data_IF_819666384732
#
_entry.id   IF_819666384732
#
_cell.length_a   1.000
_cell.length_b   1.000
_cell.length_c   1.000
_cell.angle_alpha   90.00
_cell.angle_beta   90.00
_cell.angle_gamma   90.00
#
_symmetry.space_group_name_H-M   'P 1'
#
loop_
_entity.id
_entity.type
_entity.pdbx_description
1 polymer ?
#
# COMPACT_ATOMS: atom_id res chain seq x y z
N UNK A 1 -8.57 -14.60 -19.18
CA UNK A 1 -7.11 -13.61 -18.55
C UNK A 1 -5.76 -14.39 -19.17
N UNK A 2 -4.60 -13.72 -19.80
CA UNK A 2 -3.53 -15.06 -19.74
C UNK A 2 -2.87 -15.39 -18.68
N UNK A 3 -2.80 -16.93 -18.64
CA UNK A 3 -2.34 -17.47 -16.98
C UNK A 3 -0.89 -17.04 -17.03
N UNK A 4 -0.10 -16.41 -15.83
CA UNK A 4 1.10 -16.40 -15.64
C UNK A 4 2.09 -16.70 -16.06
N UNK A 5 1.67 -18.06 -16.59
CA UNK A 5 2.82 -18.99 -16.64
C UNK A 5 2.93 -18.69 -18.55
N UNK A 6 2.08 -18.21 -18.72
CA UNK A 6 2.02 -18.05 -20.18
C UNK A 6 3.02 -16.20 -20.98
N UNK A 7 3.19 -15.53 -19.57
CA UNK A 7 3.45 -14.70 -20.17
C UNK A 7 4.81 -14.36 -20.54
N UNK A 8 5.39 -14.15 -21.61
CA UNK A 8 6.56 -13.98 -22.33
C UNK A 8 6.75 -12.92 -21.45
N UNK A 9 7.77 -13.05 -20.94
CA UNK A 9 8.58 -11.77 -20.13
C UNK A 9 9.64 -11.66 -21.11
N UNK A 10 9.69 -10.39 -21.86
CA UNK A 10 10.49 -9.81 -22.93
C UNK A 10 11.42 -8.73 -22.51
N UNK A 11 12.04 -9.48 -21.30
CA UNK A 11 12.57 -8.67 -20.66
C UNK A 11 14.28 -8.90 -21.20
N UNK A 12 14.87 -8.56 -21.99
CA UNK A 12 16.52 -9.36 -22.11
C UNK A 12 17.40 -8.03 -21.66
N UNK A 13 17.39 -8.43 -20.20
CA UNK A 13 18.71 -7.46 -19.51
C UNK A 13 19.95 -7.97 -19.88
N UNK A 14 20.47 -7.07 -20.17
CA UNK A 14 22.44 -6.88 -20.19
C UNK A 14 22.84 -7.90 -18.41
N UNK A 15 23.90 -8.51 -18.40
CA UNK A 15 24.20 -9.57 -17.49
C UNK A 15 24.38 -8.88 -16.32
N UNK A 16 24.24 -6.99 -16.55
CA UNK A 16 25.14 -6.29 -15.38
C UNK A 16 23.61 -6.18 -14.55
N UNK A 17 22.43 -5.85 -15.42
CA UNK A 17 21.22 -5.00 -14.79
C UNK A 17 20.45 -6.75 -14.22
N UNK A 18 20.68 -7.83 -14.68
CA UNK A 18 20.18 -9.34 -14.11
C UNK A 18 20.90 -9.05 -13.02
N UNK A 19 21.82 -8.99 -12.51
CA UNK A 19 22.84 -8.81 -11.47
C UNK A 19 22.36 -8.09 -10.62
N UNK A 20 22.06 -6.81 -10.54
CA UNK A 20 21.36 -6.31 -9.56
C UNK A 20 20.23 -6.63 -9.73
N UNK A 21 19.09 -6.89 -10.40
CA UNK A 21 17.59 -7.27 -10.51
C UNK A 21 17.96 -8.22 -9.71
N UNK A 22 18.78 -9.35 -9.66
CA UNK A 22 18.84 -10.71 -8.52
C UNK A 22 18.75 -10.41 -7.19
N UNK A 23 20.07 -9.27 -6.88
CA UNK A 23 20.38 -9.20 -5.62
C UNK A 23 19.18 -8.79 -4.90
N UNK A 24 18.06 -7.53 -5.86
CA UNK A 24 16.91 -7.31 -5.20
C UNK A 24 15.64 -8.59 -4.61
N UNK A 25 15.84 -9.24 -5.90
CA UNK A 25 14.67 -10.28 -5.87
C UNK A 25 15.24 -11.46 -4.19
N UNK A 26 16.98 -11.38 -4.33
CA UNK A 26 17.75 -12.45 -3.06
C UNK A 26 16.89 -11.26 -1.61
N UNK A 27 17.20 -10.03 -1.55
CA UNK A 27 16.90 -9.38 -1.06
C UNK A 27 15.39 -9.25 0.02
N UNK A 28 14.50 -9.60 -1.08
CA UNK A 28 13.22 -9.92 -1.01
C UNK A 28 12.62 -10.86 -0.78
N UNK A 29 13.41 -12.14 -0.41
CA UNK A 29 13.09 -13.64 -0.26
C UNK A 29 13.66 -13.11 1.17
N UNK A 30 14.43 -12.39 2.21
CA UNK A 30 14.80 -12.45 3.39
C UNK A 30 13.41 -13.12 4.28
N UNK A 31 13.38 -13.87 5.39
CA UNK A 31 12.95 -14.34 5.98
C UNK A 31 12.07 -13.45 7.17
N UNK A 32 12.50 -12.68 6.96
CA UNK A 32 12.22 -11.21 8.55
C UNK A 32 11.23 -10.06 7.84
N UNK A 33 11.52 -10.17 6.52
CA UNK A 33 11.17 -9.09 5.37
C UNK A 33 9.77 -10.29 5.29
N UNK A 34 9.55 -11.27 5.02
CA UNK A 34 8.44 -12.47 4.62
C UNK A 34 7.63 -12.23 5.95
N UNK A 35 7.92 -12.34 6.72
CA UNK A 35 6.82 -12.53 8.55
C UNK A 35 6.04 -11.25 8.32
N UNK A 36 6.47 -10.55 8.09
CA UNK A 36 6.19 -9.34 7.69
C UNK A 36 4.42 -8.97 7.34
N UNK A 37 5.10 -9.94 5.99
CA UNK A 37 3.95 -9.96 4.93
C UNK A 37 2.67 -10.97 5.36
N UNK A 38 2.81 -11.28 6.18
CA UNK A 38 2.26 -12.79 7.28
C UNK A 38 1.11 -12.00 7.63
N UNK A 39 1.31 -10.60 7.97
CA UNK A 39 0.71 -9.85 9.25
C UNK A 39 -0.89 -8.88 8.26
N UNK A 40 -0.66 -9.33 6.85
CA UNK A 40 -1.85 -8.80 5.89
C UNK A 40 -1.97 -7.25 5.97
N UNK A 41 -0.52 -6.25 6.37
CA UNK A 41 -0.85 -4.71 6.66
C UNK A 41 -0.28 -4.20 5.05
N UNK A 42 -0.96 -3.21 4.99
CA UNK A 42 -0.39 -3.00 3.92
C UNK A 42 1.05 -1.90 4.18
N UNK A 43 1.99 -2.29 2.64
CA UNK A 43 2.83 -1.81 2.88
C UNK A 43 3.49 -0.47 3.00
N UNK A 44 2.05 0.39 2.70
CA UNK A 44 2.52 2.13 1.91
C UNK A 44 0.93 2.55 2.86
N UNK A 45 1.38 3.29 4.14
CA UNK A 45 0.26 3.76 4.60
C UNK A 45 -0.60 4.84 3.69
N UNK A 46 0.23 5.33 2.88
CA UNK A 46 -0.39 6.63 1.54
C UNK A 46 -1.39 5.66 1.45
N UNK A 47 -1.26 4.87 0.53
CA UNK A 47 -2.11 3.99 -0.58
C UNK A 47 -3.56 3.15 0.70
N UNK A 48 -3.24 3.51 1.78
CA UNK A 48 -4.19 2.96 2.04
C UNK A 48 -5.25 3.81 2.77
N UNK A 49 -4.40 5.21 3.63
CA UNK A 49 -5.34 6.65 3.98
C UNK A 49 -6.36 6.97 2.49
N UNK A 50 -5.19 7.15 1.45
CA UNK A 50 -5.98 7.49 0.06
C UNK A 50 -6.91 6.68 -0.52
N UNK A 51 -6.89 4.99 -0.38
CA UNK A 51 -8.31 4.40 -1.16
C UNK A 51 -9.36 4.68 0.09
N UNK A 52 -9.13 4.86 1.33
CA UNK A 52 -10.30 5.51 2.28
C UNK A 52 -11.06 6.64 1.52
N UNK A 53 -10.14 7.72 1.81
CA UNK A 53 -10.12 8.79 0.96
C UNK A 53 -11.19 9.27 -0.33
N UNK A 54 -10.92 8.10 -0.94
CA UNK A 54 -11.83 7.79 -2.29
C UNK A 54 -12.49 6.87 -2.39
N UNK A 55 -13.01 6.15 -1.58
CA UNK A 55 -14.22 5.35 -1.20
C UNK A 55 -14.72 6.41 -1.03
N UNK A 56 -14.96 7.50 0.10
CA UNK A 56 -15.39 8.50 0.55
C UNK A 56 -15.97 9.71 -0.77
N UNK A 57 -14.77 10.24 -1.09
CA UNK A 57 -14.29 11.51 -2.36
C UNK A 57 -14.01 10.53 -3.13
N UNK A 58 -14.70 9.66 -4.09
CA UNK A 58 -14.53 9.31 -5.59
C UNK A 58 -13.67 10.69 -6.26
N UNK A 59 -12.83 10.58 -7.11
CA UNK A 59 -12.26 11.28 -7.61
C UNK A 59 -13.30 12.09 -8.83
N UNK A 60 -13.99 11.03 -9.77
CA UNK A 60 -14.69 11.31 -10.38
C UNK A 60 -15.86 12.08 -10.12
N UNK A 61 -16.29 12.83 -8.75
CA UNK A 61 -17.28 13.11 -8.41
C UNK A 61 -16.81 14.61 -7.91
N UNK A 62 -17.25 15.78 -8.26
CA UNK A 62 -16.98 16.67 -7.62
C UNK A 62 -18.19 16.93 -6.44
N UNK A 63 -17.38 17.69 -5.99
CA UNK A 63 -18.30 17.88 -3.82
C UNK A 63 -18.35 19.31 -3.74
N UNK A 64 -18.87 19.67 -2.97
CA UNK A 64 -18.70 20.90 -1.87
C UNK A 64 -17.51 20.50 -1.08
N UNK A 65 -17.09 21.87 -0.78
CA UNK A 65 -15.99 21.64 0.08
C UNK A 65 -16.25 21.39 1.60
N UNK A 66 -17.26 21.87 1.78
CA UNK A 66 -17.84 21.36 3.42
C UNK A 66 -18.58 19.60 3.63
N UNK A 67 -18.85 19.25 2.51
CA UNK A 67 -18.58 17.69 2.00
C UNK A 67 -17.46 17.12 2.04
N UNK A 68 -16.71 17.79 1.07
CA UNK A 68 -15.24 17.12 1.31
C UNK A 68 -14.64 16.75 2.73
N UNK A 69 -14.86 18.05 3.03
CA UNK A 69 -14.22 18.05 4.62
C UNK A 69 -14.48 17.39 5.07
N UNK A 70 -15.98 16.95 5.66
CA UNK A 70 -16.18 16.02 6.50
C UNK A 70 -15.69 14.42 6.23
N UNK A 71 -16.18 14.23 4.90
CA UNK A 71 -15.74 13.05 4.90
C UNK A 71 -14.53 12.38 4.71
N UNK A 72 -13.30 13.65 4.15
CA UNK A 72 -12.02 13.44 4.84
C UNK A 72 -11.92 13.60 6.25
N UNK A 73 -12.37 14.18 7.35
CA UNK A 73 -12.06 13.45 8.57
C UNK A 73 -12.91 12.69 9.06
N UNK A 74 -13.74 11.85 8.24
CA UNK A 74 -14.22 10.89 8.56
C UNK A 74 -13.09 9.45 7.52
N UNK A 75 -12.51 9.47 6.73
CA UNK A 75 -11.43 8.74 6.32
C UNK A 75 -10.37 8.65 7.05
N UNK A 76 -10.01 9.87 7.72
CA UNK A 76 -8.75 9.60 8.95
C UNK A 76 -9.26 8.99 10.10
N UNK A 77 -10.32 9.09 10.54
CA UNK A 77 -10.90 8.70 11.49
C UNK A 77 -10.61 7.23 12.04
N UNK A 78 -11.30 7.36 10.45
CA UNK A 78 -11.04 5.22 9.98
C UNK A 78 -9.99 4.66 9.80
N UNK A 79 -9.12 5.25 9.37
CA UNK A 79 -7.87 4.83 9.09
C UNK A 79 -7.02 4.64 10.65
N UNK A 80 -7.29 5.93 11.48
CA UNK A 80 -6.17 5.67 12.58
C UNK A 80 -7.08 4.64 13.60
N UNK A 81 -8.07 4.25 13.66
CA UNK A 81 -8.93 3.41 14.52
C UNK A 81 -8.87 2.27 13.89
N UNK A 82 -8.46 1.72 12.29
CA UNK A 82 -8.01 0.73 11.98
C UNK A 82 -6.61 0.72 12.35
N UNK A 83 -5.66 1.70 12.35
CA UNK A 83 -4.35 1.67 12.35
C UNK A 83 -4.11 1.21 14.32
N UNK A 84 -4.47 2.07 14.79
CA UNK A 84 -4.72 1.46 16.52
C UNK A 84 -4.64 -0.21 16.49
N UNK A 85 -5.90 -0.42 16.11
CA UNK A 85 -6.21 -2.17 16.17
C UNK A 85 -5.30 -3.02 15.77
N UNK A 86 -4.42 -2.69 14.38
CA UNK A 86 -3.30 -3.55 14.34
C UNK A 86 -1.84 -3.01 14.84
N UNK A 87 -2.18 -1.84 15.40
CA UNK A 87 -0.65 -1.73 16.41
C UNK A 87 -1.16 -1.48 17.84
N UNK A 88 -1.65 -2.18 18.38
CA UNK A 88 -1.40 -1.96 20.17
C UNK A 88 -0.76 -1.83 20.72
N UNK A 89 -0.95 -0.38 21.59
CA UNK A 89 0.41 0.24 22.69
C UNK A 89 1.51 1.10 21.60
N UNK A 90 1.12 1.60 20.15
CA UNK A 90 1.36 2.70 19.16
C UNK A 90 0.25 3.72 19.40
N UNK A 91 0.43 5.03 20.04
CA UNK A 91 -0.50 6.15 20.65
C UNK A 91 0.23 6.95 18.88
N UNK A 92 -1.13 7.27 18.51
CA UNK A 92 -0.42 7.94 17.44
C UNK A 92 0.00 9.63 17.50
N UNK A 93 1.76 9.35 16.51
CA UNK A 93 2.14 10.93 17.06
C UNK A 93 1.13 11.84 16.80
N UNK A 94 0.26 12.89 17.04
CA UNK A 94 -0.36 13.83 16.78
C UNK A 94 0.63 14.74 16.69
N UNK A 95 1.09 15.02 15.52
CA UNK A 95 2.16 15.99 14.81
C UNK A 95 2.01 16.00 13.34
#
# INVERSE_FOLDING_TARGET
MPSHKDMKIFFSLEKSELSKVKQLYIRLTDEDLLKRCLQGKTQNSNESLHSRVWKYCPKTKCMSKKIFDFALSYAVLNYNIGYEKAHPGKELALE
#
